data_IF_379789922438
#
_entry.id   IF_379789922438
#
_cell.length_a   1.000
_cell.length_b   1.000
_cell.length_c   1.000
_cell.angle_alpha   90.00
_cell.angle_beta   90.00
_cell.angle_gamma   90.00
#
_symmetry.space_group_name_H-M   'P 1'
#
loop_
_entity.id
_entity.type
_entity.pdbx_description
1 polymer ?
#
# COMPACT_ATOMS: atom_id res chain seq x y z
N UNK A 1 -8.22 -6.81 10.00
CA UNK A 1 -7.78 -6.10 9.13
C UNK A 1 -8.13 -5.02 9.39
N UNK A 2 -7.57 -3.65 9.55
CA UNK A 2 -7.19 -2.30 9.60
C UNK A 2 -6.64 -1.32 8.29
N UNK A 3 -7.17 -0.18 8.05
CA UNK A 3 -6.56 0.70 7.99
C UNK A 3 -4.84 0.90 8.41
N UNK A 4 -3.93 1.03 7.02
CA UNK A 4 -2.28 0.94 7.67
C UNK A 4 -2.06 -0.59 8.16
N UNK A 5 -2.59 -1.40 7.85
CA UNK A 5 -1.93 -2.77 8.08
C UNK A 5 -1.04 -3.08 6.90
N UNK A 6 -0.43 -3.98 6.52
CA UNK A 6 0.44 -4.48 5.17
C UNK A 6 0.23 -5.69 5.27
N UNK A 7 -0.42 -6.55 4.18
CA UNK A 7 -0.38 -7.86 3.73
C UNK A 7 0.60 -7.96 2.43
N UNK A 8 1.12 -9.45 2.63
CA UNK A 8 1.15 -9.84 1.19
C UNK A 8 -0.17 -9.91 0.09
N UNK A 9 -0.04 -9.79 -1.30
CA UNK A 9 -1.20 -9.81 -2.10
C UNK A 9 -0.73 -10.46 -3.29
N UNK A 10 -1.89 -11.36 -3.78
CA UNK A 10 -1.24 -11.39 -5.16
C UNK A 10 -2.22 -10.46 -6.31
N UNK A 11 -1.45 -9.84 -6.68
CA UNK A 11 -2.10 -8.96 -7.96
C UNK A 11 -1.48 -9.51 -9.57
N UNK A 12 -1.69 -10.54 -9.88
CA UNK A 12 -1.39 -11.14 -10.89
C UNK A 12 -3.55 -11.15 -11.58
N UNK A 13 -3.54 -11.24 -12.66
CA UNK A 13 -2.32 -10.67 -13.90
C UNK A 13 -2.50 -8.89 -13.80
N UNK A 14 -1.61 -8.37 -14.83
CA UNK A 14 -1.34 -7.04 -14.69
C UNK A 14 -1.31 -6.66 -16.31
N UNK A 15 -1.73 -5.78 -16.79
CA UNK A 15 -1.61 -4.84 -17.86
C UNK A 15 -0.39 -3.64 -17.90
N UNK A 16 0.62 -3.92 -19.11
CA UNK A 16 1.51 -2.69 -19.03
C UNK A 16 2.45 -2.55 -17.82
N UNK A 17 1.99 -1.31 -17.19
CA UNK A 17 3.16 -0.47 -16.30
C UNK A 17 2.83 -0.55 -14.58
N UNK A 18 1.16 -1.53 -14.49
CA UNK A 18 0.98 -2.16 -13.44
C UNK A 18 1.69 -2.71 -12.67
N UNK A 19 1.38 -2.28 -11.24
CA UNK A 19 2.23 -3.13 -10.33
C UNK A 19 1.73 -4.70 -10.39
N UNK A 20 2.16 -5.57 -10.10
CA UNK A 20 1.67 -6.70 -10.57
C UNK A 20 2.81 -8.08 -9.48
N UNK A 21 2.67 -8.96 -9.83
CA UNK A 21 3.22 -10.27 -8.70
C UNK A 21 2.64 -10.21 -7.29
N UNK A 22 3.28 -11.52 -6.57
CA UNK A 22 2.92 -11.25 -4.91
C UNK A 22 3.98 -10.59 -4.43
N UNK A 23 3.32 -9.36 -3.66
CA UNK A 23 4.14 -8.34 -3.17
C UNK A 23 3.12 -7.39 -1.75
N UNK A 24 4.45 -6.71 -1.02
CA UNK A 24 3.22 -6.41 -0.07
C UNK A 24 2.22 -5.30 -0.48
N UNK A 25 1.02 -5.04 0.35
CA UNK A 25 0.15 -3.93 0.31
C UNK A 25 -0.10 -3.17 0.86
N UNK A 26 -0.51 -2.04 1.39
CA UNK A 26 -0.93 -1.28 2.24
C UNK A 26 -2.74 -1.06 2.45
N UNK A 27 -2.87 -1.35 2.89
CA UNK A 27 -4.36 -1.44 2.96
C UNK A 27 -4.45 0.23 3.43
N UNK A 28 -5.19 0.68 2.54
CA UNK A 28 -5.87 2.19 2.54
C UNK A 28 -7.22 2.32 2.79
N UNK A 29 -8.21 1.73 2.40
CA UNK A 29 -9.44 1.63 2.50
C UNK A 29 -9.86 1.86 4.45
N UNK A 30 -11.21 2.16 4.43
CA UNK A 30 -11.49 2.52 5.78
C UNK A 30 -11.98 1.35 6.51
N UNK A 31 -11.92 1.85 7.90
CA UNK A 31 -12.49 0.05 8.92
C UNK A 31 -13.75 -0.30 8.47
N UNK A 32 -14.92 0.74 8.47
CA UNK A 32 -15.73 0.04 8.20
C UNK A 32 -16.20 -1.20 7.02
N UNK A 33 -15.64 -0.08 6.04
CA UNK A 33 -15.28 -1.30 4.48
C UNK A 33 -14.58 -2.19 4.99
N UNK A 34 -13.22 -2.18 5.42
CA UNK A 34 -12.17 -3.65 6.14
C UNK A 34 -13.04 -4.41 6.76
N UNK A 35 -14.40 -3.87 7.43
CA UNK A 35 -14.99 -5.14 8.17
C UNK A 35 -16.13 -5.40 7.46
N UNK A 36 -16.67 -5.15 6.94
CA UNK A 36 -18.32 -5.69 6.18
C UNK A 36 -18.27 -5.99 4.31
N UNK A 37 -17.37 -4.92 3.60
CA UNK A 37 -16.52 -5.51 2.42
C UNK A 37 -15.72 -7.27 2.20
N UNK A 38 -16.39 -7.81 0.89
CA UNK A 38 -15.61 -8.45 0.86
C UNK A 38 -14.33 -7.93 -0.01
N UNK A 39 -14.39 -6.64 -0.52
CA UNK A 39 -12.86 -6.36 -1.05
C UNK A 39 -12.22 -5.20 -0.14
N UNK A 40 -11.26 -5.23 -0.30
CA UNK A 40 -10.15 -4.10 0.57
C UNK A 40 -9.82 -3.23 -1.07
N UNK A 41 -9.18 -1.69 -0.42
CA UNK A 41 -8.66 -1.10 -1.06
C UNK A 41 -6.86 -0.75 -0.87
N UNK A 42 -6.25 -1.16 -1.53
CA UNK A 42 -4.74 -1.29 -1.13
C UNK A 42 -3.98 -0.19 -2.42
N UNK A 43 -2.76 0.11 -1.72
CA UNK A 43 -1.35 0.13 -2.54
C UNK A 43 -0.63 -0.78 -2.91
N UNK A 44 0.15 -0.59 -3.71
CA UNK A 44 1.40 -1.46 -3.49
C UNK A 44 2.94 -0.89 -3.16
N UNK A 45 3.24 -1.96 -3.13
CA UNK A 45 5.04 -1.95 -2.42
C UNK A 45 5.45 -2.28 -2.65
N UNK A 46 7.08 -1.23 -3.40
CA UNK A 46 8.18 -1.86 -4.03
C UNK A 46 9.42 -2.22 -3.51
N UNK A 47 10.65 -3.29 -3.31
CA UNK A 47 11.75 -2.92 -2.67
C UNK A 47 12.67 -2.05 -3.27
N UNK A 48 12.11 -1.58 -4.46
CA UNK A 48 13.17 -1.10 -5.25
C UNK A 48 13.41 0.43 -5.44
N UNK A 49 14.29 0.62 -4.48
CA UNK A 49 14.42 1.84 -4.50
C UNK A 49 14.83 2.74 -5.38
N UNK A 50 15.28 2.62 -6.52
CA UNK A 50 15.48 3.61 -7.37
C UNK A 50 14.91 3.83 -8.58
N UNK A 51 13.75 4.49 -7.93
CA UNK A 51 12.41 5.38 -8.22
C UNK A 51 12.42 6.56 -8.28
N UNK A 52 12.53 7.52 -9.49
CA UNK A 52 11.92 8.61 -8.99
C UNK A 52 10.94 9.01 -8.19
N UNK A 53 12.08 10.10 -7.56
CA UNK A 53 11.58 10.58 -5.95
C UNK A 53 10.08 11.28 -6.41
N UNK A 54 8.51 10.70 -6.36
CA UNK A 54 7.59 11.51 -6.74
C UNK A 54 7.00 11.80 -5.25
N UNK A 55 6.08 12.93 -5.33
CA UNK A 55 5.42 13.18 -4.19
C UNK A 55 4.74 12.29 -4.01
N UNK A 56 4.12 11.19 -4.43
CA UNK A 56 3.08 10.00 -3.90
C UNK A 56 4.10 8.81 -3.41
N UNK A 57 5.26 8.81 -3.02
CA UNK A 57 6.17 7.69 -3.05
C UNK A 57 6.60 8.08 -1.11
N UNK A 58 6.50 7.06 0.12
CA UNK A 58 6.23 6.53 0.61
C UNK A 58 7.53 5.55 0.84
N UNK A 59 8.79 6.25 1.58
CA UNK A 59 10.06 5.04 1.69
C UNK A 59 9.52 4.41 3.13
N UNK A 60 9.64 3.29 3.15
CA UNK A 60 9.55 2.38 4.20
C UNK A 60 11.23 1.71 4.74
N UNK A 61 11.85 2.41 6.03
CA UNK A 61 12.88 1.27 6.42
C UNK A 61 12.82 0.03 6.90
N UNK A 62 13.50 -0.82 6.54
CA UNK A 62 13.56 -2.04 7.02
C UNK A 62 13.54 -2.42 8.60
N UNK A 63 14.41 -1.31 9.10
CA UNK A 63 14.35 -1.59 10.53
C UNK A 63 13.80 -0.84 11.18
N UNK A 64 12.44 -0.17 11.17
CA UNK A 64 11.26 0.50 11.46
C UNK A 64 10.27 -0.89 11.80
N UNK A 65 10.10 -1.57 10.61
CA UNK A 65 9.19 -2.22 10.46
C UNK A 65 9.31 -3.82 10.10
N UNK A 66 8.82 -4.98 10.55
CA UNK A 66 8.88 -6.17 10.23
C UNK A 66 9.16 -6.53 8.71
N UNK A 67 9.80 -5.59 7.54
CA UNK A 67 9.65 -5.59 6.28
C UNK A 67 11.27 -6.06 6.03
N UNK A 68 11.50 -7.37 5.57
CA UNK A 68 12.78 -7.83 4.85
C UNK A 68 13.51 -6.83 4.44
N UNK A 69 13.32 -5.88 3.75
CA UNK A 69 14.06 -4.88 3.01
C UNK A 69 13.92 -3.71 2.84
N UNK A 70 14.28 -2.47 2.86
CA UNK A 70 13.68 -1.11 2.75
C UNK A 70 12.66 -0.94 1.30
N UNK A 71 11.87 -0.24 1.24
CA UNK A 71 10.61 -0.46 0.75
C UNK A 71 10.06 1.18 0.13
N UNK A 72 9.22 1.17 -0.57
CA UNK A 72 8.63 2.38 -1.10
C UNK A 72 7.25 2.24 -1.41
N UNK A 73 5.92 2.50 -0.67
CA UNK A 73 4.99 2.75 -0.76
C UNK A 73 4.12 3.80 -2.37
N UNK A 74 4.01 2.68 -3.08
CA UNK A 74 3.52 3.84 -4.32
C UNK A 74 1.88 3.96 -4.44
N UNK A 75 1.91 5.39 -4.01
CA UNK A 75 0.54 5.67 -3.60
C UNK A 75 -0.44 6.30 -5.29
N UNK A 76 0.22 6.24 -6.11
CA UNK A 76 0.12 6.14 -8.00
C UNK A 76 -0.74 4.86 -8.42
N UNK A 77 -0.15 3.92 -7.24
CA UNK A 77 -0.66 2.27 -7.78
C UNK A 77 -1.63 1.70 -6.91
N UNK A 78 -2.71 2.68 -6.65
CA UNK A 78 -3.47 1.65 -5.99
C UNK A 78 -5.08 0.97 -6.84
N UNK A 79 -5.60 -0.23 -5.99
CA UNK A 79 -5.96 -1.17 -6.13
C UNK A 79 -7.08 -1.40 -5.37
N UNK A 80 -9.02 -2.03 -6.00
CA UNK A 80 -9.76 -2.47 -5.58
C UNK A 80 -9.27 -4.39 -5.53
N UNK A 81 -9.28 -4.88 -4.63
CA UNK A 81 -8.83 -6.42 -4.63
C UNK A 81 -9.94 -6.97 -3.65
N UNK A 82 -10.46 -8.35 -3.85
CA UNK A 82 -10.85 -9.42 -3.31
C UNK A 82 -10.06 -9.91 -2.36
N UNK A 83 -10.42 -10.13 -0.58
CA UNK A 83 -9.89 -10.39 0.24
C UNK A 83 -8.99 -11.63 0.13
N UNK A 84 -9.82 -12.47 -0.57
CA UNK A 84 -8.84 -14.06 -1.25
C UNK A 84 -7.49 -13.94 -1.85
N UNK A 85 -7.13 -12.48 -2.29
CA UNK A 85 -5.84 -11.98 -3.14
C UNK A 85 -4.70 -11.94 -2.34
N UNK A 86 -5.34 -11.46 -0.61
CA UNK A 86 -4.49 -11.31 0.60
C UNK A 86 -3.80 -12.64 1.06
N UNK A 87 -2.75 -12.52 1.71
CA UNK A 87 -2.17 -13.60 2.26
C UNK A 87 -1.75 -13.05 3.88
N UNK A 88 -0.28 -13.39 4.32
CA UNK A 88 0.25 -13.21 5.21
C UNK A 88 0.01 -11.68 5.54
N UNK A 89 -0.32 -11.33 7.07
CA UNK A 89 0.44 -10.06 7.56
C UNK A 89 1.76 -9.83 7.48
N UNK A 90 2.10 -8.79 7.52
CA UNK A 90 3.35 -8.35 7.77
C UNK A 90 3.58 -7.47 8.67
N UNK A 91 2.91 -6.39 8.62
CA UNK A 91 2.90 -5.36 10.18
C UNK A 91 1.59 -4.34 10.29
N UNK A 92 2.04 -2.88 10.65
CA UNK A 92 1.00 -2.40 11.04
C UNK A 92 1.90 -1.01 10.73
N UNK A 93 1.62 -0.02 10.10
CA UNK A 93 2.58 1.50 9.88
C UNK A 93 1.75 2.28 11.39
N UNK A 94 2.55 2.93 12.09
CA UNK A 94 2.60 4.09 12.94
C UNK A 94 1.76 5.30 12.22
N UNK A 95 0.99 5.99 13.35
CA UNK A 95 0.16 7.62 13.06
C UNK A 95 1.00 8.37 12.10
N UNK A 96 2.63 8.70 12.75
CA UNK A 96 2.92 9.69 12.01
C UNK A 96 3.57 9.14 10.19
N UNK A 97 3.52 7.74 9.86
CA UNK A 97 3.89 7.54 8.52
C UNK A 97 2.30 7.14 8.04
N UNK A 98 1.24 6.70 8.27
CA UNK A 98 -0.09 7.18 7.84
C UNK A 98 -0.19 8.63 7.79
N UNK A 99 -0.36 9.22 8.68
CA UNK A 99 -0.49 10.76 8.38
C UNK A 99 0.55 11.34 6.77
N UNK A 100 1.71 10.96 6.53
CA UNK A 100 2.44 10.73 5.48
C UNK A 100 1.72 10.37 4.05
N UNK A 101 0.84 9.18 4.44
CA UNK A 101 0.22 8.44 3.65
C UNK A 101 -0.89 9.01 3.29
N UNK A 102 -1.89 9.61 4.15
CA UNK A 102 -2.55 10.42 3.89
C UNK A 102 -2.44 11.66 2.81
N UNK A 103 -0.97 12.89 2.73
CA UNK A 103 -0.73 13.86 2.17
C UNK A 103 -0.83 12.96 0.82
N UNK A 104 0.11 12.09 0.95
CA UNK A 104 0.28 11.36 -0.62
C UNK A 104 -0.76 10.97 -1.46
N UNK A 105 -1.72 10.41 -0.89
CA UNK A 105 -3.21 9.76 -1.44
C UNK A 105 -3.90 11.06 -1.86
N UNK A 106 -3.70 12.16 -1.02
CA UNK A 106 -4.42 13.54 -1.31
C UNK A 106 -3.80 14.15 -2.97
N UNK A 107 -2.53 13.75 -3.24
CA UNK A 107 -1.59 14.31 -4.05
C UNK A 107 -1.73 13.26 -5.28
N UNK A 108 -1.84 12.51 -4.80
CA UNK A 108 -2.33 11.14 -5.91
C UNK A 108 -3.68 11.09 -6.49
N UNK A 109 -4.48 11.97 -5.82
CA UNK A 109 -5.91 11.67 -6.46
C UNK A 109 -6.54 13.20 -6.24
N UNK A 110 -5.63 14.07 -6.44
CA UNK A 110 -6.34 16.00 -6.36
C UNK A 110 -7.40 16.27 -5.18
N UNK A 111 -7.27 15.69 -4.05
CA UNK A 111 -7.79 15.47 -3.49
C UNK A 111 -7.44 17.06 -2.61
N UNK A 112 -8.48 18.20 -2.56
CA UNK A 112 -8.12 19.37 -2.13
C UNK A 112 -7.04 19.43 -0.85
N UNK A 113 -6.06 19.68 -1.50
CA UNK A 113 -5.02 20.66 -0.66
C UNK A 113 -5.01 21.53 0.60
#
# INVERSE_FOLDING_TARGET
MRRGDIYYADLRPVIGSEQGGIRPVLIIQNDVGNKHSPTVICAAITSKMNKAKLPTHIELRAGQYDIVKDSVILLEQLRTIDKQRLKDRVCHLDEPTMARVNQALKVSLELNT
#
